data_IF_613928349015
#
_entry.id   IF_613928349015
#
_cell.length_a   1.000
_cell.length_b   1.000
_cell.length_c   1.000
_cell.angle_alpha   90.00
_cell.angle_beta   90.00
_cell.angle_gamma   90.00
#
_symmetry.space_group_name_H-M   'P 1'
#
loop_
_entity.id
_entity.type
_entity.pdbx_description
1 polymer ?
#
# COMPACT_ATOMS: atom_id res chain seq x y z
N UNK A 1 -25.86 19.11 -9.07
CA UNK A 1 -25.16 17.65 -8.59
C UNK A 1 -23.99 17.24 -8.23
N UNK A 2 -22.90 17.20 -9.81
CA UNK A 2 -21.68 16.56 -9.79
C UNK A 2 -20.61 17.78 -9.11
N UNK A 3 -20.79 18.92 -8.37
CA UNK A 3 -19.54 19.66 -7.13
C UNK A 3 -19.98 19.30 -6.07
N UNK A 4 -21.10 18.95 -5.64
CA UNK A 4 -21.38 18.12 -4.48
C UNK A 4 -20.93 16.80 -4.08
N UNK A 5 -20.37 15.67 -5.15
CA UNK A 5 -19.73 14.51 -4.53
C UNK A 5 -18.44 14.76 -4.16
N UNK A 6 -17.50 15.75 -4.37
CA UNK A 6 -16.29 16.14 -4.60
C UNK A 6 -15.74 16.93 -3.21
N UNK A 7 -17.01 17.57 -2.73
CA UNK A 7 -16.88 18.56 -0.93
C UNK A 7 -16.95 17.34 -0.28
N UNK A 8 -15.87 16.92 0.47
CA UNK A 8 -15.71 16.43 1.87
C UNK A 8 -15.93 16.86 2.89
N UNK A 9 -16.35 17.88 2.48
CA UNK A 9 -16.26 18.87 4.27
C UNK A 9 -17.63 19.22 4.32
N UNK A 10 -18.51 18.89 4.05
CA UNK A 10 -20.13 18.82 3.63
C UNK A 10 -20.68 17.58 3.98
N UNK A 11 -21.62 17.59 4.89
CA UNK A 11 -22.83 16.23 4.44
C UNK A 11 -22.63 15.29 5.91
N UNK A 12 -22.75 13.96 5.00
CA UNK A 12 -22.36 12.98 6.44
C UNK A 12 -21.28 12.40 6.19
N UNK A 13 -20.64 12.38 7.08
CA UNK A 13 -18.78 11.55 7.29
C UNK A 13 -18.99 10.79 6.93
N UNK A 14 -19.74 10.07 7.55
CA UNK A 14 -20.37 8.24 7.40
C UNK A 14 -20.53 7.58 6.52
N UNK A 15 -21.71 8.09 5.61
CA UNK A 15 -21.91 7.89 4.42
C UNK A 15 -20.70 8.15 3.25
N UNK A 16 -20.53 9.38 3.16
CA UNK A 16 -19.66 9.76 2.05
C UNK A 16 -18.15 8.93 2.18
N UNK A 17 -17.92 8.96 3.38
CA UNK A 17 -16.54 8.07 3.70
C UNK A 17 -16.80 6.81 3.45
N UNK A 18 -17.84 6.06 3.51
CA UNK A 18 -17.81 4.56 3.19
C UNK A 18 -17.65 4.44 1.70
N UNK A 19 -18.61 5.77 0.73
CA UNK A 19 -18.72 5.74 -0.50
C UNK A 19 -17.49 5.86 -1.09
N UNK A 20 -16.61 6.38 -1.08
CA UNK A 20 -15.40 7.27 -1.08
C UNK A 20 -14.20 5.77 -1.51
N UNK A 21 -14.35 4.93 0.27
CA UNK A 21 -13.43 3.47 0.56
C UNK A 21 -14.19 2.57 -0.24
N UNK A 22 -15.08 1.93 -0.98
CA UNK A 22 -15.46 1.19 -1.99
C UNK A 22 -14.42 0.81 -3.22
N UNK A 23 -14.54 2.19 -3.97
CA UNK A 23 -13.88 2.26 -4.55
C UNK A 23 -12.32 1.62 -4.62
N UNK A 24 -11.85 2.41 -3.44
CA UNK A 24 -10.36 1.79 -3.31
C UNK A 24 -10.03 0.44 -2.94
N UNK A 25 -11.08 0.21 -2.02
CA UNK A 25 -11.00 -1.34 -1.56
C UNK A 25 -10.83 -2.49 -2.62
N UNK A 26 -12.12 -2.12 -4.05
CA UNK A 26 -11.94 -2.58 -5.19
C UNK A 26 -10.62 -2.34 -5.78
N UNK A 27 -10.19 -1.43 -5.82
CA UNK A 27 -8.72 -1.16 -6.72
C UNK A 27 -7.74 -2.13 -5.89
N UNK A 28 -7.65 -1.68 -4.58
CA UNK A 28 -6.39 -2.83 -3.50
C UNK A 28 -7.11 -4.54 -4.42
N UNK A 29 -8.35 -4.87 -4.10
CA UNK A 29 -8.53 -6.16 -4.65
C UNK A 29 -8.15 -6.60 -6.10
N UNK A 30 -8.17 -5.59 -7.05
CA UNK A 30 -7.91 -6.03 -8.32
C UNK A 30 -6.34 -5.89 -8.45
N UNK A 31 -5.37 -5.26 -7.17
CA UNK A 31 -4.19 -5.09 -7.46
C UNK A 31 -3.72 -6.54 -7.25
N UNK A 32 -4.36 -6.88 -6.04
CA UNK A 32 -4.52 -8.32 -5.69
C UNK A 32 -4.19 -9.47 -6.76
N UNK A 33 -5.68 -9.63 -7.22
CA UNK A 33 -6.25 -10.56 -8.10
C UNK A 33 -5.09 -10.76 -9.76
N UNK A 34 -4.65 -9.48 -10.30
CA UNK A 34 -3.96 -8.99 -11.02
C UNK A 34 -2.49 -9.78 -10.87
N UNK A 35 -1.72 -9.77 -9.71
CA UNK A 35 -0.25 -10.00 -8.95
C UNK A 35 -0.70 -11.81 -9.32
N UNK A 36 -2.03 -12.03 -8.71
CA UNK A 36 -2.37 -13.47 -8.85
C UNK A 36 -2.34 -14.27 -9.88
N UNK A 37 -3.24 -13.69 -11.21
CA UNK A 37 -3.25 -13.83 -12.37
C UNK A 37 -1.68 -13.84 -13.01
N UNK A 38 -0.45 -13.57 -13.00
CA UNK A 38 0.73 -13.16 -13.37
C UNK A 38 1.08 -14.24 -13.01
N UNK A 39 1.45 -14.43 -11.74
CA UNK A 39 2.04 -16.00 -10.82
C UNK A 39 0.88 -17.15 -11.72
N UNK A 40 -0.07 -17.14 -11.29
CA UNK A 40 -0.64 -18.19 -11.93
C UNK A 40 -0.45 -18.65 -13.37
N UNK A 41 -0.16 -17.22 -14.49
CA UNK A 41 0.49 -17.62 -15.93
C UNK A 41 1.49 -17.80 -16.14
N UNK A 42 2.74 -17.80 -15.45
CA UNK A 42 3.80 -17.70 -14.99
C UNK A 42 3.88 -19.19 -14.64
N UNK A 43 3.26 -19.64 -13.78
CA UNK A 43 3.67 -21.41 -13.07
C UNK A 43 2.68 -22.50 -14.08
N UNK A 44 1.92 -21.85 -14.86
CA UNK A 44 0.94 -22.86 -16.09
C UNK A 44 1.69 -22.63 -17.17
N UNK A 45 2.66 -21.71 -17.72
CA UNK A 45 3.20 -21.74 -19.16
C UNK A 45 4.32 -21.59 -19.00
N UNK A 46 4.96 -21.04 -18.17
CA UNK A 46 6.60 -20.82 -18.34
C UNK A 46 7.13 -21.49 -17.57
N UNK A 47 6.89 -22.43 -16.77
CA UNK A 47 7.22 -23.44 -15.65
C UNK A 47 8.21 -23.24 -14.40
N UNK A 48 8.46 -24.36 -13.60
CA UNK A 48 9.00 -23.69 -12.23
C UNK A 48 10.09 -22.99 -12.00
N UNK A 49 10.74 -22.89 -12.48
CA UNK A 49 12.10 -21.87 -12.58
C UNK A 49 11.85 -20.65 -12.85
N UNK A 50 11.30 -20.36 -13.77
CA UNK A 50 10.52 -18.67 -14.38
C UNK A 50 9.48 -18.95 -13.03
N UNK A 51 9.11 -19.43 -12.39
CA UNK A 51 7.90 -19.12 -11.34
C UNK A 51 8.64 -18.98 -10.22
N UNK A 52 9.91 -19.97 -9.87
CA UNK A 52 10.73 -19.61 -8.92
C UNK A 52 11.35 -18.15 -8.98
N UNK A 53 11.94 -17.83 -10.07
CA UNK A 53 12.71 -16.62 -10.27
C UNK A 53 11.73 -15.39 -10.11
N UNK A 54 10.49 -15.17 -10.59
CA UNK A 54 9.40 -14.02 -10.47
C UNK A 54 8.81 -14.19 -8.61
N UNK A 55 9.09 -15.37 -8.30
CA UNK A 55 8.77 -15.54 -6.72
C UNK A 55 9.89 -14.75 -5.70
N UNK A 56 11.46 -14.89 -5.92
CA UNK A 56 12.80 -14.88 -5.64
C UNK A 56 12.31 -12.93 -5.45
N UNK A 57 11.50 -12.08 -6.27
CA UNK A 57 11.74 -10.89 -6.23
C UNK A 57 10.80 -10.02 -6.03
N UNK A 58 9.55 -11.13 -5.60
CA UNK A 58 8.61 -9.94 -4.68
C UNK A 58 8.83 -9.31 -3.50
N UNK A 59 9.46 -9.77 -2.46
CA UNK A 59 10.16 -8.76 -1.79
C UNK A 59 10.20 -7.76 -2.33
N UNK A 60 11.69 -7.35 -3.02
CA UNK A 60 12.22 -6.19 -3.86
C UNK A 60 10.49 -5.27 -4.45
N UNK A 61 9.67 -5.59 -5.17
CA UNK A 61 8.79 -5.52 -5.88
C UNK A 61 8.01 -4.64 -5.01
N UNK A 62 7.28 -5.45 -3.67
CA UNK A 62 6.65 -4.36 -2.38
C UNK A 62 7.48 -3.61 -2.41
N UNK A 63 8.38 -3.86 -1.43
CA UNK A 63 9.47 -2.60 -1.02
C UNK A 63 9.60 -1.56 -1.80
N UNK A 64 9.92 -1.24 -3.23
CA UNK A 64 9.69 -0.09 -3.79
C UNK A 64 8.18 0.44 -4.52
N UNK A 65 7.10 -0.44 -5.00
CA UNK A 65 6.40 -0.56 -4.86
C UNK A 65 5.41 0.91 -3.75
N UNK A 66 5.65 0.08 -2.01
CA UNK A 66 5.15 0.52 -0.96
C UNK A 66 5.80 1.51 -0.87
N UNK A 67 7.42 2.18 -1.29
CA UNK A 67 7.75 3.67 -1.38
C UNK A 67 7.34 4.32 -1.90
N UNK A 68 6.68 3.71 -3.46
CA UNK A 68 6.37 4.63 -3.97
C UNK A 68 4.59 5.19 -3.42
N UNK A 69 4.26 4.48 -3.14
CA UNK A 69 2.53 4.30 -2.98
C UNK A 69 2.83 5.39 -1.63
N UNK A 70 3.80 5.38 -0.64
CA UNK A 70 3.83 5.94 0.98
C UNK A 70 3.80 7.15 0.42
N UNK A 71 5.01 7.99 -0.93
CA UNK A 71 5.09 9.10 -1.54
C UNK A 71 3.92 10.00 -2.02
N UNK A 72 3.22 8.75 -2.84
CA UNK A 72 1.87 9.36 -3.29
C UNK A 72 0.54 9.74 -1.93
N UNK A 73 0.82 9.30 -0.41
CA UNK A 73 -0.14 9.97 0.04
C UNK A 73 0.35 11.43 0.81
N UNK A 74 1.74 11.78 0.49
CA UNK A 74 1.97 13.11 1.28
C UNK A 74 1.09 14.28 -0.22
N UNK A 75 1.21 13.56 -1.36
CA UNK A 75 0.35 14.35 -1.97
C UNK A 75 -1.20 14.51 -2.26
N UNK A 76 -1.81 13.40 -1.49
CA UNK A 76 -3.29 12.93 -1.15
C UNK A 76 -3.40 14.53 -0.06
N UNK A 77 -2.78 14.32 1.24
CA UNK A 77 -2.67 14.66 2.07
C UNK A 77 -2.68 16.78 1.62
N UNK A 78 -1.40 16.77 1.17
CA UNK A 78 -1.42 18.86 0.78
C UNK A 78 -2.26 18.86 -0.32
N UNK A 79 -2.57 18.12 -1.58
CA UNK A 79 -3.89 18.34 -2.57
C UNK A 79 -4.90 19.04 -1.97
N UNK A 80 -5.67 17.57 -0.63
CA UNK A 80 -6.86 17.85 -0.58
C UNK A 80 -7.03 19.19 0.85
N UNK A 81 -5.76 19.75 1.48
CA UNK A 81 -5.50 20.81 2.55
C UNK A 81 -5.68 21.68 1.56
N UNK A 82 -5.10 22.04 0.61
CA UNK A 82 -5.44 23.20 -0.45
C UNK A 82 -6.54 23.67 -1.16
N UNK A 83 -7.21 22.25 -1.30
CA UNK A 83 -8.53 22.14 -2.40
C UNK A 83 -9.73 22.64 -1.20
N UNK A 84 -9.29 21.70 -0.01
CA UNK A 84 -10.73 22.13 1.00
C UNK A 84 -10.56 23.31 1.71
N UNK A 85 -9.54 24.58 1.90
CA UNK A 85 -8.98 25.71 1.52
C UNK A 85 -9.38 26.86 0.56
N UNK A 86 -9.48 26.20 -0.17
CA UNK A 86 -10.13 26.54 -1.39
C UNK A 86 -9.67 27.54 -2.25
N UNK A 87 -8.21 26.89 -2.02
CA UNK A 87 -6.79 28.29 -2.56
C UNK A 87 -6.09 27.40 -3.91
N UNK A 88 -6.71 27.92 -4.80
CA UNK A 88 -6.30 27.68 -6.87
C UNK A 88 -5.03 27.59 -6.80
N UNK A 89 -4.37 28.45 -6.25
CA UNK A 89 -3.09 29.00 -6.54
C UNK A 89 -2.23 27.63 -5.98
N UNK A 90 -2.62 27.65 -4.67
CA UNK A 90 -1.48 26.45 -3.87
C UNK A 90 -1.74 25.10 -4.46
N UNK A 91 -3.13 24.53 -4.37
CA UNK A 91 -3.65 23.60 -5.02
C UNK A 91 -2.95 23.27 -6.35
N UNK A 92 -3.08 24.06 -7.40
CA UNK A 92 -2.27 23.98 -8.74
C UNK A 92 -0.97 23.74 -8.47
N UNK A 93 -0.02 24.64 -7.89
CA UNK A 93 1.13 24.28 -7.40
C UNK A 93 1.84 22.95 -7.00
N UNK A 94 0.92 22.45 -5.85
CA UNK A 94 1.10 21.41 -5.37
C UNK A 94 1.11 20.18 -6.49
N UNK A 95 0.14 19.93 -7.22
CA UNK A 95 -0.38 19.37 -8.16
C UNK A 95 0.75 19.25 -8.92
N UNK A 96 1.61 20.67 -9.68
CA UNK A 96 2.35 20.10 -10.55
C UNK A 96 3.67 20.27 -10.28
N UNK A 97 3.93 20.65 -9.14
CA UNK A 97 5.17 20.11 -7.82
C UNK A 97 5.30 18.67 -7.59
N UNK A 98 4.06 17.86 -7.24
CA UNK A 98 4.12 16.66 -7.14
C UNK A 98 3.83 15.95 -7.98
N UNK A 99 3.44 16.12 -9.77
CA UNK A 99 3.88 15.55 -10.54
C UNK A 99 5.48 15.21 -10.75
N UNK A 100 6.52 16.49 -10.61
CA UNK A 100 7.80 16.42 -10.36
C UNK A 100 8.41 15.35 -9.90
N UNK A 101 7.39 15.99 -8.39
CA UNK A 101 8.41 14.94 -7.41
C UNK A 101 7.99 13.37 -7.30
N UNK A 102 6.93 13.12 -7.98
CA UNK A 102 6.49 11.90 -7.78
C UNK A 102 7.29 11.31 -9.29
N UNK A 103 7.72 11.52 -10.35
CA UNK A 103 8.53 11.21 -11.28
C UNK A 103 9.99 11.17 -11.16
N UNK A 104 10.60 12.35 -10.54
CA UNK A 104 11.88 12.20 -10.22
C UNK A 104 11.85 10.96 -8.39
N UNK A 105 10.91 10.81 -8.19
CA UNK A 105 10.84 9.42 -7.03
C UNK A 105 10.96 8.12 -8.28
N UNK A 106 10.34 7.79 -8.86
CA UNK A 106 10.08 7.04 -10.04
C UNK A 106 11.22 6.61 -10.77
N UNK A 107 11.79 7.89 -11.14
CA UNK A 107 13.40 7.46 -11.71
C UNK A 107 14.83 7.13 -10.53
N UNK A 108 14.70 7.58 -9.54
CA UNK A 108 15.53 7.19 -8.74
C UNK A 108 15.25 5.55 -8.07
N UNK A 109 13.82 5.31 -8.24
CA UNK A 109 14.10 3.95 -7.81
C UNK A 109 14.21 3.02 -9.30
N UNK A 110 14.18 3.75 -10.03
CA UNK A 110 13.95 2.87 -11.93
C UNK A 110 15.97 2.57 -11.46
N UNK A 111 16.35 3.95 -11.32
CA UNK A 111 18.73 3.88 -11.40
C UNK A 111 18.76 3.07 -10.42
N UNK A 112 18.26 3.24 -9.14
CA UNK A 112 18.68 2.38 -8.46
C UNK A 112 18.44 0.68 -8.09
N UNK A 113 17.46 0.49 -8.68
CA UNK A 113 17.06 -0.80 -9.24
C UNK A 113 17.94 -1.56 -10.39
N UNK A 114 18.06 -0.73 -11.32
CA UNK A 114 18.86 -1.32 -12.32
C UNK A 114 20.60 -1.62 -11.58
N UNK A 115 20.80 -0.70 -11.03
CA UNK A 115 22.26 -0.71 -10.36
C UNK A 115 22.42 -1.86 -9.61
N UNK A 116 21.30 -2.07 -8.34
CA UNK A 116 21.32 -2.71 -7.20
C UNK A 116 20.89 -3.98 -7.27
N UNK A 117 20.06 -4.46 -8.17
CA UNK A 117 19.07 -5.21 -7.91
C UNK A 117 19.62 -6.65 -8.26
N UNK A 118 20.85 -6.88 -9.12
CA UNK A 118 21.81 -8.67 -8.87
C UNK A 118 22.10 -8.37 -7.12
N UNK A 119 23.15 -7.36 -6.87
CA UNK A 119 23.51 -7.55 -5.24
C UNK A 119 22.36 -7.86 -4.48
N UNK A 120 21.33 -6.90 -4.33
CA UNK A 120 20.37 -7.24 -3.30
C UNK A 120 19.94 -8.87 -3.40
N UNK A 121 19.67 -9.18 -4.16
CA UNK A 121 18.80 -10.81 -4.95
C UNK A 121 19.86 -11.67 -4.13
N UNK A 122 21.35 -11.28 -4.47
CA UNK A 122 22.44 -12.18 -4.21
C UNK A 122 22.47 -12.08 -2.29
N UNK A 123 22.46 -11.25 -1.96
CA UNK A 123 22.04 -10.63 -0.08
C UNK A 123 21.31 -11.41 0.27
N UNK A 124 19.76 -11.82 -0.77
CA UNK A 124 18.69 -11.71 -0.71
C UNK A 124 18.95 -13.95 -0.27
N UNK A 125 19.84 -13.97 -0.74
CA UNK A 125 20.18 -15.66 -1.27
C UNK A 125 19.24 -16.24 -1.83
N UNK A 126 19.21 -15.46 -2.99
CA UNK A 126 18.72 -15.77 -4.00
C UNK A 126 19.32 -16.84 -4.98
N UNK A 127 18.57 -18.18 -4.78
CA UNK A 127 19.39 -19.52 -5.66
C UNK A 127 20.21 -19.36 -6.87
N UNK A 128 21.23 -19.61 -7.16
CA UNK A 128 21.88 -19.67 -8.59
C UNK A 128 21.33 -19.68 -9.39
N UNK A 129 20.42 -20.61 -9.32
CA UNK A 129 19.60 -21.45 -10.56
C UNK A 129 18.47 -20.33 -10.58
N UNK A 130 18.13 -19.65 -10.09
CA UNK A 130 17.53 -18.69 -10.05
C UNK A 130 17.48 -17.16 -10.94
N UNK A 131 18.81 -16.98 -10.29
CA UNK A 131 19.36 -15.28 -10.01
C UNK A 131 19.16 -14.41 -11.49
N UNK A 132 19.65 -15.44 -12.00
CA UNK A 132 19.63 -14.99 -13.85
C UNK A 132 18.29 -14.49 -14.43
N UNK A 133 17.11 -15.19 -14.32
CA UNK A 133 15.96 -14.98 -14.48
C UNK A 133 15.65 -14.07 -13.39
N UNK A 134 15.80 -14.01 -12.11
CA UNK A 134 14.80 -12.94 -11.32
C UNK A 134 15.86 -11.65 -11.71
N UNK A 135 17.16 -11.51 -12.12
CA UNK A 135 17.77 -10.19 -12.44
C UNK A 135 17.44 -9.62 -13.39
N UNK A 136 16.77 -10.69 -14.55
CA UNK A 136 16.13 -10.41 -15.91
C UNK A 136 14.64 -9.57 -15.64
N UNK A 137 14.17 -10.43 -14.74
CA UNK A 137 12.88 -9.78 -14.70
C UNK A 137 12.49 -8.67 -13.75
N UNK A 138 13.27 -8.21 -12.35
CA UNK A 138 13.19 -7.39 -12.07
C UNK A 138 13.56 -5.88 -12.69
N UNK A 139 15.00 -6.26 -12.92
CA UNK A 139 15.36 -5.06 -14.26
C UNK A 139 14.50 -4.67 -14.89
N UNK A 140 13.65 -5.39 -15.86
CA UNK A 140 12.62 -5.41 -16.85
C UNK A 140 11.66 -4.37 -16.15
N UNK A 141 11.32 -5.37 -14.75
CA UNK A 141 10.13 -4.51 -14.26
C UNK A 141 10.27 -2.87 -13.54
N UNK A 142 10.95 -2.48 -13.52
CA UNK A 142 11.48 -1.29 -12.73
C UNK A 142 11.95 -0.43 -14.05
N UNK A 143 11.71 -0.32 -15.26
CA UNK A 143 11.54 0.23 -16.25
C UNK A 143 9.83 1.04 -16.12
N UNK A 144 9.29 -0.16 -15.57
CA UNK A 144 7.79 0.85 -14.84
C UNK A 144 7.76 1.47 -13.88
N UNK A 145 8.49 1.55 -12.89
CA UNK A 145 8.62 2.41 -12.01
C UNK A 145 8.09 3.89 -11.77
N UNK A 146 8.76 4.75 -13.04
CA UNK A 146 8.71 5.78 -13.50
C UNK A 146 6.55 6.16 -13.79
N UNK A 147 6.27 4.99 -14.34
CA UNK A 147 5.06 4.84 -14.72
C UNK A 147 4.06 4.62 -13.59
N UNK A 148 4.06 3.66 -12.38
CA UNK A 148 3.77 3.57 -11.01
C UNK A 148 3.61 4.88 -10.57
N UNK A 149 5.02 5.04 -10.59
CA UNK A 149 4.62 6.93 -9.16
C UNK A 149 3.85 8.11 -9.90
N UNK A 150 3.86 7.96 -11.19
CA UNK A 150 3.23 8.47 -12.20
C UNK A 150 1.11 7.99 -11.18
N UNK A 151 1.08 6.81 -11.92
CA UNK A 151 -0.36 6.36 -11.44
C UNK A 151 -0.68 6.48 -9.76
N UNK A 152 0.43 6.46 -9.07
CA UNK A 152 0.17 6.73 -7.34
C UNK A 152 0.26 8.30 -7.13
N UNK A 153 0.87 9.14 -8.15
CA UNK A 153 0.67 11.03 -8.35
C UNK A 153 -0.82 10.74 -8.49
N UNK A 154 -1.33 10.30 -9.47
CA UNK A 154 -2.59 10.94 -9.81
C UNK A 154 -3.72 10.04 -8.85
N UNK A 155 -3.51 9.00 -8.91
CA UNK A 155 -4.42 8.53 -7.49
C UNK A 155 -4.96 9.09 -6.28
N UNK A 156 -3.46 9.84 -5.60
CA UNK A 156 -3.70 10.54 -4.77
C UNK A 156 -4.07 12.01 -5.00
N UNK A 157 -4.12 12.22 -6.29
CA UNK A 157 -4.70 13.75 -6.65
C UNK A 157 -6.40 13.78 -6.66
N UNK A 158 -6.70 12.73 -7.87
CA UNK A 158 -8.18 12.25 -7.39
C UNK A 158 -8.94 12.29 -6.05
N UNK A 159 -8.51 11.12 -5.33
CA UNK A 159 -8.57 11.01 -4.09
C UNK A 159 -8.70 12.53 -3.31
N UNK A 160 -7.73 13.22 -3.47
CA UNK A 160 -7.67 14.42 -2.78
C UNK A 160 -9.28 15.62 -2.93
N UNK A 161 -9.34 15.02 -4.40
CA UNK A 161 -10.94 15.62 -4.91
C UNK A 161 -12.05 15.07 -4.79
N UNK A 162 -11.60 13.64 -4.10
CA UNK A 162 -12.99 12.74 -3.32
C UNK A 162 -13.51 11.91 -4.83
N UNK A 163 -12.39 11.87 -5.93
CA UNK A 163 -13.13 11.14 -6.60
C UNK A 163 -12.04 9.93 -6.96
N UNK A 164 -12.83 8.63 -6.12
CA UNK A 164 -12.03 7.64 -6.08
C UNK A 164 -12.44 6.37 -7.23
N UNK A 165 -13.42 6.73 -8.15
CA UNK A 165 -13.94 6.18 -8.89
C UNK A 165 -13.10 6.11 -10.48
N UNK A 166 -12.37 7.26 -10.57
CA UNK A 166 -11.25 6.98 -11.80
C UNK A 166 -10.14 5.96 -12.12
N UNK A 167 -9.44 6.53 -10.75
CA UNK A 167 -8.12 5.63 -10.75
C UNK A 167 -8.84 4.23 -10.81
N UNK A 168 -9.71 3.53 -9.93
CA UNK A 168 -10.40 1.93 -9.97
C UNK A 168 -10.50 1.81 -11.43
N UNK A 169 -11.12 2.41 -12.59
CA UNK A 169 -11.59 2.29 -13.47
C UNK A 169 -10.22 2.05 -14.60
N UNK A 170 -9.18 2.75 -14.43
CA UNK A 170 -7.98 3.06 -14.95
C UNK A 170 -7.62 1.86 -14.97
N UNK A 171 -7.10 1.44 -13.78
CA UNK A 171 -6.62 0.78 -13.06
C UNK A 171 -7.04 -1.16 -13.49
N UNK A 172 -8.57 -0.93 -13.47
CA UNK A 172 -8.90 -1.79 -14.21
C UNK A 172 -8.69 -2.28 -15.80
N UNK A 173 -9.26 -1.19 -16.20
CA UNK A 173 -8.80 -1.13 -17.90
C UNK A 173 -6.58 -1.61 -18.34
N UNK A 174 -6.50 -0.86 -17.43
CA UNK A 174 -5.06 -1.28 -17.49
C UNK A 174 -4.51 -2.90 -17.21
N UNK A 175 -5.22 -3.73 -15.92
CA UNK A 175 -4.87 -5.25 -15.84
C UNK A 175 -5.74 -6.23 -16.63
N UNK A 176 -6.89 -5.82 -17.34
CA UNK A 176 -7.41 -6.62 -18.12
C UNK A 176 -6.53 -6.95 -19.63
N UNK A 177 -5.58 -5.71 -19.61
CA UNK A 177 -4.37 -5.10 -20.64
C UNK A 177 -3.57 -6.32 -20.25
N UNK A 178 -2.86 -6.10 -19.13
CA UNK A 178 -1.75 -7.08 -18.62
C UNK A 178 -1.92 -8.65 -18.95
N UNK A 179 -3.37 -9.35 -18.27
CA UNK A 179 -3.61 -10.31 -18.17
C UNK A 179 -3.68 -10.96 -19.51
N UNK A 180 -4.05 -9.96 -20.36
CA UNK A 180 -3.88 -10.74 -21.99
C UNK A 180 -2.15 -10.49 -22.80
N UNK A 181 -1.81 -9.72 -21.92
CA UNK A 181 -0.43 -9.36 -22.70
C UNK A 181 0.46 -10.97 -22.23
N UNK A 182 0.20 -10.95 -20.42
CA UNK A 182 1.06 -11.76 -20.11
C UNK A 182 0.63 -12.97 -21.04
N UNK A 183 -0.76 -13.50 -21.02
CA UNK A 183 -0.58 -14.27 -22.09
C UNK A 183 -0.24 -14.78 -23.34
N UNK A 184 -0.29 -13.43 -24.19
CA UNK A 184 0.55 -13.21 -25.41
C UNK A 184 1.81 -13.17 -25.17
N UNK A 185 2.42 -12.58 -24.68
CA UNK A 185 3.96 -13.08 -24.62
C UNK A 185 4.47 -14.66 -24.03
N UNK A 186 3.84 -14.62 -23.16
CA UNK A 186 3.96 -15.94 -22.57
C UNK A 186 4.19 -17.16 -23.25
N UNK A 187 2.41 -17.19 -23.94
CA UNK A 187 2.09 -18.54 -24.93
C UNK A 187 2.41 -18.47 -26.26
N UNK A 188 2.46 -17.38 -26.92
CA UNK A 188 2.56 -17.14 -28.33
C UNK A 188 3.93 -16.58 -28.53
N UNK A 189 5.01 -15.64 -27.83
CA UNK A 189 5.97 -15.41 -27.98
C UNK A 189 7.10 -15.79 -27.36
N UNK A 190 6.98 -16.69 -26.41
CA UNK A 190 7.52 -17.63 -25.36
C UNK A 190 8.74 -17.14 -24.61
N UNK A 191 8.43 -15.44 -24.17
CA UNK A 191 9.40 -14.86 -23.50
C UNK A 191 9.45 -14.84 -21.67
N UNK A 192 8.87 -16.36 -21.39
CA UNK A 192 8.99 -16.44 -20.49
C UNK A 192 8.92 -15.44 -19.40
N UNK A 193 9.72 -15.26 -17.83
CA UNK A 193 9.51 -13.98 -17.05
C UNK A 193 9.81 -12.41 -17.94
N UNK A 194 10.57 -12.95 -18.78
CA UNK A 194 10.34 -10.82 -19.70
C UNK A 194 9.06 -10.84 -20.71
N UNK A 195 8.51 -11.76 -20.47
CA UNK A 195 6.96 -11.31 -21.21
C UNK A 195 6.34 -10.80 -19.90
N UNK A 196 6.01 -11.36 -19.11
CA UNK A 196 5.50 -11.22 -17.72
C UNK A 196 5.57 -9.72 -17.23
N UNK A 197 6.86 -8.99 -17.27
CA UNK A 197 7.57 -7.86 -16.70
C UNK A 197 7.56 -7.14 -18.29
N UNK A 198 7.60 -7.27 -19.13
CA UNK A 198 7.00 -6.05 -20.25
C UNK A 198 5.55 -6.09 -20.34
N UNK A 199 4.37 -7.47 -20.18
CA UNK A 199 3.22 -7.09 -19.84
C UNK A 199 2.90 -6.21 -18.62
N UNK A 200 3.58 -6.45 -17.60
CA UNK A 200 3.26 -5.40 -16.17
C UNK A 200 3.78 -4.06 -16.29
N UNK A 201 5.07 -3.52 -17.50
CA UNK A 201 5.14 -2.29 -17.79
C UNK A 201 4.56 -1.49 -18.42
N UNK A 202 3.69 -2.56 -19.59
CA UNK A 202 2.69 -1.52 -20.74
C UNK A 202 1.35 -1.31 -19.98
N UNK A 203 1.07 -2.49 -19.20
CA UNK A 203 -0.18 -1.70 -18.60
C UNK A 203 0.00 -1.23 -17.43
N UNK A 204 1.36 -0.60 -16.94
CA UNK A 204 1.82 0.34 -15.82
C UNK A 204 1.43 1.54 -16.54
N UNK A 205 2.32 1.33 -17.51
CA UNK A 205 2.28 3.17 -18.69
C UNK A 205 0.78 3.14 -19.25
N UNK A 206 -0.15 2.21 -19.23
CA UNK A 206 -1.43 2.53 -19.62
C UNK A 206 -2.09 3.25 -18.54
N UNK A 207 -2.08 3.00 -17.47
CA UNK A 207 -2.63 3.41 -15.92
C UNK A 207 -2.35 4.56 -15.79
N UNK A 208 -0.73 4.99 -15.85
CA UNK A 208 -0.58 5.91 -15.81
C UNK A 208 -1.07 7.45 -16.84
N UNK A 209 -0.97 6.70 -17.93
CA UNK A 209 -1.17 7.78 -19.33
C UNK A 209 -2.86 8.32 -19.04
N UNK A 210 -4.02 7.34 -18.50
CA UNK A 210 -5.07 7.47 -18.84
C UNK A 210 -5.30 8.49 -17.35
N UNK A 211 -4.64 7.98 -16.15
CA UNK A 211 -5.00 9.24 -15.18
C UNK A 211 -4.25 10.29 -15.52
N UNK A 212 -3.49 10.33 -15.99
CA UNK A 212 -2.46 11.86 -16.08
C UNK A 212 -3.29 12.40 -17.29
N UNK A 213 -4.39 11.80 -18.50
CA UNK A 213 -5.28 12.23 -19.62
C UNK A 213 -5.76 12.93 -18.99
N UNK A 214 -6.84 12.16 -17.58
CA UNK A 214 -8.23 12.98 -16.84
C UNK A 214 -8.07 13.94 -16.44
N UNK A 215 -6.75 13.74 -15.27
CA UNK A 215 -6.10 15.19 -14.47
C UNK A 215 -5.84 16.52 -15.98
N UNK A 216 -5.34 16.19 -16.94
CA UNK A 216 -5.40 17.16 -18.05
C UNK A 216 -6.39 17.91 -18.47
N UNK A 217 -7.78 16.58 -18.21
CA UNK A 217 -8.75 16.75 -19.31
C UNK A 217 -10.06 17.26 -18.34
N UNK A 218 -9.93 17.28 -16.67
CA UNK A 218 -10.60 17.91 -16.09
C UNK A 218 -10.76 19.23 -16.05
N UNK A 219 -11.85 19.63 -16.47
CA UNK A 219 -11.91 21.00 -16.97
C UNK A 219 -12.11 21.62 -15.84
N UNK A 220 -11.73 23.43 -15.65
CA UNK A 220 -11.92 24.17 -14.99
C UNK A 220 -10.44 24.45 -14.02
N UNK A 221 -10.57 25.21 -12.95
CA UNK A 221 -9.37 25.82 -12.57
C UNK A 221 -8.42 24.95 -12.04
N UNK A 222 -8.63 23.92 -11.66
CA UNK A 222 -7.81 22.33 -11.00
C UNK A 222 -7.36 21.43 -12.59
N UNK A 223 -7.11 21.78 -13.47
CA UNK A 223 -6.79 21.28 -14.87
C UNK A 223 -5.13 21.26 -14.58
N UNK A 224 -4.80 20.03 -14.74
CA UNK A 224 -3.21 19.64 -14.86
C UNK A 224 -2.69 20.26 -15.91
N UNK A 225 -1.92 21.53 -16.06
CA UNK A 225 -1.48 21.58 -17.39
C UNK A 225 -0.20 21.91 -17.90
N UNK A 226 0.13 21.02 -18.52
CA UNK A 226 1.76 20.80 -18.67
C UNK A 226 2.39 21.55 -19.27
N UNK A 227 1.73 22.37 -20.12
CA UNK A 227 2.71 23.14 -20.87
C UNK A 227 2.94 24.36 -19.41
N UNK A 228 1.99 24.35 -18.54
CA UNK A 228 2.45 25.64 -16.97
C UNK A 228 3.03 25.05 -16.09
N UNK A 229 3.98 23.58 -16.27
CA UNK A 229 4.73 23.06 -15.29
C UNK A 229 5.36 24.19 -14.40
N UNK A 230 5.41 24.09 -13.02
CA UNK A 230 6.14 25.31 -12.50
C UNK A 230 6.47 24.20 -10.83
N UNK A 231 7.81 23.85 -10.72
CA UNK A 231 8.58 23.68 -9.60
C UNK A 231 8.58 24.61 -8.18
N UNK A 232 8.01 24.31 -7.24
CA UNK A 232 7.85 25.26 -6.34
C UNK A 232 8.75 24.18 -4.93
N UNK A 233 9.82 25.32 -4.52
CA UNK A 233 10.61 24.16 -3.46
C UNK A 233 9.85 24.32 -2.29
N UNK A 234 8.85 25.03 -1.91
CA UNK A 234 8.24 24.89 -0.26
C UNK A 234 7.14 23.84 -0.80
N UNK A 235 6.37 23.94 -1.59
CA UNK A 235 5.95 23.01 -1.84
C UNK A 235 6.39 21.38 -2.13
N UNK A 236 7.76 21.01 -3.13
CA UNK A 236 8.29 20.15 -2.86
C UNK A 236 9.01 19.78 -1.19
N UNK A 237 9.07 20.70 -0.22
CA UNK A 237 9.77 20.37 0.95
C UNK A 237 8.30 20.11 1.86
N UNK A 238 7.51 20.53 1.38
CA UNK A 238 6.15 19.67 2.21
C UNK A 238 5.30 18.52 1.54
N UNK A 239 5.93 17.87 0.92
CA UNK A 239 5.44 16.88 -0.03
C UNK A 239 6.24 15.33 0.17
N UNK A 240 7.87 16.30 0.69
CA UNK A 240 9.02 15.21 0.92
C UNK A 240 8.83 14.80 2.29
N UNK A 241 8.39 16.21 3.31
CA UNK A 241 8.50 16.12 4.97
C UNK A 241 7.33 14.81 4.99
N UNK A 242 5.98 14.72 4.16
CA UNK A 242 5.25 13.57 4.85
C UNK A 242 5.39 12.37 3.68
N UNK A 243 5.56 12.48 2.18
CA UNK A 243 5.71 11.55 1.82
C UNK A 243 7.07 10.61 2.03
N UNK A 244 7.87 10.94 1.98
CA UNK A 244 9.70 10.51 2.26
C UNK A 244 9.43 9.52 3.54
N UNK A 245 8.97 10.02 4.40
CA UNK A 245 8.69 8.99 5.83
C UNK A 245 7.29 8.27 5.60
N UNK A 246 6.51 8.51 4.87
CA UNK A 246 5.18 7.52 4.92
C UNK A 246 6.41 6.22 3.91
N UNK A 247 6.79 6.57 2.32
CA UNK A 247 7.15 5.38 1.81
C UNK A 247 8.54 4.92 2.77
N UNK A 248 9.65 5.62 3.41
CA UNK A 248 10.42 4.87 3.76
C UNK A 248 9.70 3.20 5.00
N UNK A 249 8.76 4.17 5.86
CA UNK A 249 8.11 3.61 6.99
C UNK A 249 7.34 1.71 6.07
N UNK A 250 6.79 1.90 4.97
CA UNK A 250 6.46 0.69 4.19
C UNK A 250 7.44 -0.05 3.52
N UNK A 251 8.93 0.51 3.26
CA UNK A 251 9.77 -0.14 2.95
C UNK A 251 10.23 -0.94 3.97
N UNK A 252 10.65 -0.61 5.50
CA UNK A 252 11.14 -0.85 6.87
C UNK A 252 10.57 -2.30 7.34
N UNK A 253 8.78 -1.91 6.83
CA UNK A 253 7.75 -2.64 7.26
C UNK A 253 8.46 -4.45 6.47
N UNK A 254 8.49 -4.02 5.08
CA UNK A 254 8.92 -5.46 4.51
C UNK A 254 9.66 -5.98 4.69
N UNK A 255 10.91 -5.30 5.35
CA UNK A 255 12.62 -6.02 6.09
C UNK A 255 11.67 -6.58 7.82
N UNK A 256 11.01 -5.69 8.45
CA UNK A 256 10.46 -6.43 9.36
C UNK A 256 9.68 -7.86 9.12
N UNK A 257 9.21 -7.88 8.11
CA UNK A 257 8.67 -9.29 7.81
C UNK A 257 9.10 -10.18 7.32
N UNK A 258 10.64 -9.74 6.63
CA UNK A 258 11.51 -11.02 6.27
C UNK A 258 11.95 -11.26 7.80
N UNK A 259 12.11 -10.95 8.68
CA UNK A 259 12.92 -11.87 10.29
C UNK A 259 11.36 -12.40 10.55
N UNK A 260 9.98 -12.07 10.18
CA UNK A 260 8.60 -13.36 11.03
C UNK A 260 9.05 -14.11 10.09
N UNK A 261 9.37 -13.93 8.82
CA UNK A 261 9.45 -15.28 7.84
C UNK A 261 10.49 -16.10 7.97
N UNK A 262 11.53 -15.42 8.43
CA UNK A 262 12.80 -16.26 9.16
C UNK A 262 12.16 -17.17 10.30
N UNK A 263 11.79 -16.87 11.35
CA UNK A 263 11.33 -17.99 12.34
C UNK A 263 10.41 -18.61 11.71
N UNK A 264 9.24 -17.98 10.67
CA UNK A 264 7.96 -18.86 9.89
C UNK A 264 8.79 -20.44 9.89
N UNK A 265 10.13 -20.15 9.38
CA UNK A 265 10.94 -21.04 8.24
C UNK A 265 11.92 -22.09 8.99
N UNK A 266 12.05 -21.93 10.59
CA UNK A 266 12.61 -22.53 11.54
C UNK A 266 11.28 -23.98 11.53
N UNK A 267 10.14 -23.79 11.57
CA UNK A 267 9.26 -24.93 11.58
C UNK A 267 9.51 -26.27 10.05
N UNK A 268 8.44 -27.11 10.20
CA UNK A 268 8.29 -27.65 9.38
C UNK A 268 7.70 -27.27 8.34
N UNK A 269 7.55 -27.71 6.43
CA UNK A 269 7.46 -27.80 5.85
C UNK A 269 5.71 -27.16 5.37
N UNK A 270 5.71 -27.91 6.07
CA UNK A 270 3.45 -27.93 6.24
C UNK A 270 3.40 -26.98 7.06
N UNK A 271 4.02 -26.36 8.20
CA UNK A 271 3.91 -25.00 8.88
C UNK A 271 3.98 -23.67 7.75
N UNK A 272 5.30 -23.88 7.43
CA UNK A 272 5.40 -22.80 6.02
C UNK A 272 4.65 -23.15 4.74
N UNK A 273 4.00 -23.95 4.48
CA UNK A 273 2.70 -24.03 3.45
C UNK A 273 1.23 -23.40 4.21
N UNK A 274 0.86 -23.36 5.47
CA UNK A 274 0.06 -23.38 5.87
C UNK A 274 -0.08 -21.62 6.36
N UNK A 275 1.47 -21.10 6.79
CA UNK A 275 1.89 -20.15 6.59
C UNK A 275 1.36 -19.15 5.80
N UNK A 276 2.15 -19.45 4.51
CA UNK A 276 1.76 -19.00 3.19
C UNK A 276 0.59 -18.57 2.33
N UNK A 277 -0.20 -19.51 2.78
CA UNK A 277 -1.46 -19.38 2.20
C UNK A 277 -2.14 -18.75 3.43
N UNK A 278 -2.34 -18.72 4.24
CA UNK A 278 -2.70 -17.88 5.50
C UNK A 278 -2.58 -16.31 5.53
N UNK A 279 -1.48 -16.02 4.98
CA UNK A 279 -0.64 -14.62 4.56
C UNK A 279 -1.61 -14.47 3.67
N UNK A 280 -2.42 -14.53 2.83
CA UNK A 280 -3.35 -14.15 1.94
C UNK A 280 -4.33 -13.97 2.01
N UNK A 281 -5.33 -14.25 3.36
CA UNK A 281 -5.89 -13.59 4.02
C UNK A 281 -5.32 -12.20 4.67
N UNK A 282 -4.33 -11.93 5.18
CA UNK A 282 -3.80 -10.83 6.22
C UNK A 282 -3.76 -9.59 5.09
N UNK A 283 -3.12 -9.66 3.67
CA UNK A 283 -3.05 -9.04 2.61
C UNK A 283 -4.68 -8.21 2.07
N UNK A 284 -5.48 -9.19 1.85
CA UNK A 284 -6.90 -8.71 1.66
C UNK A 284 -7.89 -7.79 2.80
N UNK A 285 -7.16 -8.53 4.44
CA UNK A 285 -8.35 -7.42 4.92
C UNK A 285 -7.40 -6.49 5.44
N UNK A 286 -6.34 -6.17 5.50
CA UNK A 286 -5.57 -5.19 5.79
C UNK A 286 -5.60 -4.37 4.63
N UNK A 287 -5.45 -4.78 3.05
CA UNK A 287 -5.88 -3.98 1.77
C UNK A 287 -7.10 -3.21 1.91
N UNK A 288 -8.16 -3.88 2.83
CA UNK A 288 -9.36 -3.26 3.00
C UNK A 288 -9.18 -2.06 4.14
N UNK A 289 -8.89 -2.46 5.01
CA UNK A 289 -8.78 -1.67 6.03
C UNK A 289 -7.71 -0.21 5.86
N UNK A 290 -6.96 -0.36 4.85
CA UNK A 290 -6.04 0.69 4.23
C UNK A 290 -7.06 1.74 3.35
N UNK A 291 -7.60 1.14 2.31
CA UNK A 291 -8.54 2.22 1.85
C UNK A 291 -9.33 3.28 2.67
N UNK A 292 -9.45 2.61 3.89
CA UNK A 292 -9.89 3.67 4.96
C UNK A 292 -8.99 4.61 5.66
N UNK A 293 -7.83 4.10 6.12
CA UNK A 293 -6.60 4.91 6.38
C UNK A 293 -6.16 6.19 4.94
N UNK A 294 -6.23 5.86 3.80
CA UNK A 294 -6.56 6.77 2.23
C UNK A 294 -7.57 8.06 2.74
N UNK A 295 -8.89 7.40 2.96
CA UNK A 295 -9.91 8.08 3.09
C UNK A 295 -10.22 9.21 4.42
N UNK A 296 -9.31 8.88 5.50
CA UNK A 296 -8.73 9.49 6.22
C UNK A 296 -8.02 10.54 6.17
N UNK A 297 -6.69 10.33 5.54
CA UNK A 297 -6.04 11.78 5.11
C UNK A 297 -6.73 12.56 4.62
N UNK A 298 -7.75 12.12 2.96
CA UNK A 298 -8.41 13.13 1.62
C UNK A 298 -9.50 14.19 3.11
N UNK A 299 -10.37 12.92 3.76
CA UNK A 299 -11.17 14.08 4.81
C UNK A 299 -10.99 14.71 5.60
N UNK A 300 -9.99 14.38 6.34
CA UNK A 300 -8.80 15.43 7.38
C UNK A 300 -8.50 16.53 6.80
N UNK A 301 -7.37 16.50 5.25
CA UNK A 301 -6.49 17.24 4.57
C UNK A 301 -7.62 18.43 4.36
N UNK A 302 -8.71 17.95 3.37
CA UNK A 302 -10.14 18.93 3.06
C UNK A 302 -10.63 19.79 4.03
N UNK A 303 -11.17 18.56 5.09
CA UNK A 303 -11.59 19.79 6.52
C UNK A 303 -10.90 20.21 6.78
N UNK A 304 -9.53 20.28 7.21
CA UNK A 304 -8.50 21.05 8.13
C UNK A 304 -8.20 22.23 6.92
N UNK A 305 -8.03 22.21 5.25
CA UNK A 305 -8.11 23.17 5.02
C UNK A 305 -9.42 24.03 5.08
N UNK A 306 -10.67 23.81 5.11
CA UNK A 306 -11.31 24.47 4.99
C UNK A 306 -11.62 24.96 6.65
N UNK A 307 -11.00 24.93 7.89
CA UNK A 307 -10.90 25.29 8.96
C UNK A 307 -11.98 24.41 9.88
N UNK A 308 -12.71 23.69 9.91
CA UNK A 308 -13.42 22.62 10.15
C UNK A 308 -13.15 21.33 11.16
N UNK A 309 -12.76 22.24 12.56
CA UNK A 309 -12.07 21.18 13.57
C UNK A 309 -12.40 20.51 13.98
N UNK A 310 -13.96 20.34 14.34
CA UNK A 310 -14.85 19.13 14.68
C UNK A 310 -14.88 18.18 13.72
N UNK A 311 -15.03 18.17 12.18
CA UNK A 311 -14.78 17.85 11.24
C UNK A 311 -13.85 17.18 10.92
N UNK A 312 -12.80 17.59 11.26
CA UNK A 312 -11.41 16.90 11.01
C UNK A 312 -11.09 16.08 12.37
N UNK A 313 -11.66 15.84 13.32
CA UNK A 313 -11.77 14.55 14.42
C UNK A 313 -12.63 13.95 14.24
N UNK A 314 -13.82 14.19 14.15
CA UNK A 314 -15.08 13.03 13.10
C UNK A 314 -14.10 12.36 12.30
N UNK A 315 -13.64 12.91 11.27
CA UNK A 315 -13.17 12.00 10.13
C UNK A 315 -11.69 10.95 10.45
N UNK A 316 -11.06 11.26 11.91
CA UNK A 316 -10.33 10.45 12.17
C UNK A 316 -11.64 9.38 13.40
N UNK A 317 -12.38 9.16 13.61
CA UNK A 317 -12.85 8.75 14.27
C UNK A 317 -13.72 7.76 13.57
N UNK A 318 -14.40 8.36 12.55
CA UNK A 318 -15.20 7.45 11.37
C UNK A 318 -14.22 6.53 10.67
N UNK A 319 -13.26 7.32 10.60
CA UNK A 319 -12.16 6.38 9.30
C UNK A 319 -11.81 4.71 10.84
N UNK A 320 -11.47 5.52 11.56
CA UNK A 320 -11.18 4.26 12.83
C UNK A 320 -12.15 3.13 12.79
N UNK A 321 -13.43 3.80 13.30
CA UNK A 321 -14.66 3.19 13.44
C UNK A 321 -15.10 1.92 12.59
N UNK A 322 -14.47 2.28 11.37
CA UNK A 322 -14.73 1.23 9.50
C UNK A 322 -13.46 0.58 9.63
N UNK A 323 -12.41 1.04 9.97
CA UNK A 323 -10.78 0.00 9.98
C UNK A 323 -11.69 -1.10 10.78
N UNK A 324 -11.89 -0.63 12.31
CA UNK A 324 -11.84 -1.21 13.48
C UNK A 324 -12.98 -2.50 13.21
N UNK A 325 -14.16 -1.45 12.62
CA UNK A 325 -15.26 -2.85 12.60
C UNK A 325 -14.83 -3.95 11.35
N UNK A 326 -14.13 -3.43 10.28
CA UNK A 326 -13.64 -4.15 8.98
C UNK A 326 -12.37 -5.27 9.64
N UNK A 327 -11.93 -4.82 10.39
CA UNK A 327 -10.29 -5.44 10.70
C UNK A 327 -10.70 -6.50 11.86
N UNK A 328 -12.05 -6.21 12.68
CA UNK A 328 -12.63 -7.52 13.37
C UNK A 328 -13.58 -8.14 13.14
N UNK A 329 -14.54 -7.80 12.40
CA UNK A 329 -15.79 -8.57 11.45
C UNK A 329 -14.83 -9.34 10.58
N UNK A 330 -13.99 -9.50 9.68
CA UNK A 330 -13.54 -9.84 8.95
C UNK A 330 -12.22 -10.57 9.58
N UNK A 331 -11.37 -10.60 10.85
CA UNK A 331 -10.81 -11.04 11.40
C UNK A 331 -11.57 -13.12 12.33
N UNK A 332 -12.97 -11.93 12.57
CA UNK A 332 -13.57 -13.49 13.37
C UNK A 332 -14.31 -14.20 12.12
N UNK A 333 -14.21 -13.43 10.69
CA UNK A 333 -14.90 -14.42 9.81
C UNK A 333 -14.00 -14.92 9.22
N UNK A 334 -12.58 -14.86 8.99
CA UNK A 334 -11.69 -15.51 9.16
C UNK A 334 -11.22 -16.68 10.41
N UNK A 335 -11.60 -16.61 11.03
CA UNK A 335 -11.79 -17.64 12.48
C UNK A 335 -12.65 -18.66 12.44
N UNK A 336 -13.83 -18.54 12.22
CA UNK A 336 -14.83 -19.16 11.46
C UNK A 336 -14.76 -19.81 10.30
N UNK A 337 -14.58 -19.20 9.15
CA UNK A 337 -14.70 -19.48 7.65
C UNK A 337 -12.92 -19.62 7.25
N UNK A 338 -12.37 -20.02 7.93
CA UNK A 338 -11.15 -19.40 7.08
C UNK A 338 -10.26 -21.21 6.66
N UNK A 339 -10.94 -22.47 7.45
CA UNK A 339 -10.92 -23.27 6.63
C UNK A 339 -11.16 -23.46 5.62
N UNK A 340 -12.54 -22.69 4.80
CA UNK A 340 -12.86 -22.74 3.94
C UNK A 340 -12.10 -21.70 2.69
N UNK A 341 -11.73 -20.79 3.41
CA UNK A 341 -10.37 -20.18 2.79
C UNK A 341 -9.53 -20.35 1.69
N UNK A 342 -9.06 -21.35 3.73
CA UNK A 342 -7.27 -22.12 3.48
C UNK A 342 -7.84 -22.89 2.02
N UNK A 343 -8.48 -23.88 2.30
CA UNK A 343 -9.10 -24.90 1.21
C UNK A 343 -8.95 -24.18 -0.30
N UNK A 344 -8.76 -23.31 -0.54
CA UNK A 344 -9.03 -22.45 -2.02
C UNK A 344 -7.48 -22.58 -2.45
N UNK A 345 -6.42 -22.80 -1.44
CA UNK A 345 -5.15 -22.41 -1.66
C UNK A 345 -4.42 -24.40 -1.59
N UNK A 346 -5.26 -25.00 -1.14
CA UNK A 346 -4.80 -26.28 -0.65
C UNK A 346 -5.54 -27.42 -0.26
N UNK A 347 -5.45 -28.28 -0.56
CA UNK A 347 -6.47 -29.86 -0.56
C UNK A 347 -5.79 -30.95 0.64
N UNK A 348 -4.66 -30.58 1.38
CA UNK A 348 -4.15 -30.62 2.42
C UNK A 348 -4.18 -30.41 3.69
N UNK A 349 -4.96 -31.49 4.63
CA UNK A 349 -5.44 -30.87 5.56
C UNK A 349 -4.90 -30.60 6.66
N UNK A 350 -3.38 -31.22 6.73
CA UNK A 350 -2.52 -30.54 7.60
C UNK A 350 -1.81 -29.29 7.49
N UNK A 351 -2.04 -28.90 6.02
CA UNK A 351 -1.15 -27.58 5.71
C UNK A 351 -2.98 -26.48 6.16
N UNK A 352 -4.27 -26.67 5.83
CA UNK A 352 -5.27 -25.92 6.44
C UNK A 352 -4.93 -25.93 7.84
N UNK A 353 -4.68 -26.99 8.15
CA UNK A 353 -4.77 -26.93 10.54
C UNK A 353 -3.45 -26.32 10.69
N UNK A 354 -2.67 -25.87 9.92
CA UNK A 354 -1.19 -25.46 10.23
C UNK A 354 -1.69 -23.90 9.96
N UNK A 355 -2.00 -23.26 8.79
CA UNK A 355 -2.68 -21.97 8.28
C UNK A 355 -3.82 -21.73 9.49
N UNK A 356 -4.86 -22.79 9.69
CA UNK A 356 -5.69 -21.89 10.87
C UNK A 356 -5.00 -21.59 12.10
N UNK A 357 -3.84 -21.99 12.37
CA UNK A 357 -2.90 -21.58 13.98
C UNK A 357 -2.67 -20.33 13.81
N UNK A 358 -2.23 -19.68 12.82
CA UNK A 358 -2.01 -18.14 12.24
C UNK A 358 -3.37 -17.38 12.07
N UNK A 359 -4.27 -17.69 11.22
CA UNK A 359 -5.40 -17.49 11.28
C UNK A 359 -6.35 -17.16 12.37
N UNK A 360 -6.15 -18.20 13.83
CA UNK A 360 -7.21 -18.07 14.96
C UNK A 360 -6.35 -16.32 15.48
N UNK A 361 -4.59 -16.52 15.83
CA UNK A 361 -4.24 -15.64 16.38
C UNK A 361 -4.05 -14.03 15.32
N UNK A 362 -4.23 -14.10 14.40
CA UNK A 362 -4.19 -13.19 13.71
C UNK A 362 -5.46 -12.41 13.44
N UNK A 363 -6.19 -13.03 13.32
CA UNK A 363 -8.12 -12.89 13.28
C UNK A 363 -8.46 -11.70 14.47
N UNK A 364 -7.72 -12.20 15.40
CA UNK A 364 -8.34 -11.38 16.67
C UNK A 364 -7.36 -9.86 16.80
N UNK A 365 -6.15 -9.94 16.21
CA UNK A 365 -4.94 -9.03 16.13
C UNK A 365 -5.48 -7.84 15.04
N UNK A 366 -6.07 -7.93 13.90
CA UNK A 366 -6.33 -6.96 13.24
C UNK A 366 -7.53 -5.66 13.50
N UNK A 367 -7.94 -5.84 14.45
CA UNK A 367 -8.74 -4.62 14.91
C UNK A 367 -7.43 -3.84 15.97
N UNK A 368 -6.60 -4.10 16.17
CA UNK A 368 -5.39 -3.28 17.31
C UNK A 368 -4.41 -2.49 16.04
N UNK A 369 -4.65 -3.35 14.56
CA UNK A 369 -3.78 -2.49 13.85
C UNK A 369 -4.41 -1.37 13.45
N UNK A 370 -6.27 -1.53 13.49
CA UNK A 370 -6.94 -0.07 13.18
C UNK A 370 -6.18 0.99 13.99
N UNK A 371 -6.50 0.83 15.27
CA UNK A 371 -6.18 1.89 15.88
C UNK A 371 -4.52 2.90 15.27
N UNK A 372 -3.54 1.77 15.68
CA UNK A 372 -2.38 2.07 15.06
C UNK A 372 -2.21 3.18 13.95
N UNK A 373 -2.87 2.49 12.63
CA UNK A 373 -2.61 3.05 11.20
C UNK A 373 -4.07 4.00 11.17
N UNK A 374 -4.78 4.04 11.88
CA UNK A 374 -5.70 5.41 11.69
C UNK A 374 -4.89 6.49 12.65
N UNK A 375 -4.52 6.60 13.69
CA UNK A 375 -3.70 7.99 14.00
C UNK A 375 -2.29 8.11 13.24
N UNK A 376 -1.95 7.22 12.74
CA UNK A 376 -0.71 7.90 11.99
C UNK A 376 -1.48 8.33 10.86
N UNK A 377 -2.27 7.96 10.17
CA UNK A 377 -2.50 8.71 9.11
C UNK A 377 -3.47 10.05 9.41
N UNK A 378 -3.97 10.10 10.63
CA UNK A 378 -4.18 11.11 10.93
C UNK A 378 -3.54 12.50 11.66
N UNK A 379 -2.14 11.86 12.16
CA UNK A 379 -1.43 13.32 12.25
C UNK A 379 -0.52 13.28 10.85
N UNK A 380 -0.48 12.47 9.74
CA UNK A 380 -0.12 12.80 8.52
C UNK A 380 -0.55 13.94 7.72
N UNK A 381 -2.10 13.39 7.85
CA UNK A 381 -3.07 14.71 7.43
C UNK A 381 -3.36 15.90 8.20
N UNK A 382 -2.66 15.96 9.28
CA UNK A 382 -2.11 17.51 10.32
C UNK A 382 -0.89 17.35 9.67
N UNK A 383 -0.20 17.18 8.58
CA UNK A 383 1.22 17.77 8.21
C UNK A 383 2.23 16.98 8.76
N UNK A 384 1.98 16.11 9.94
CA UNK A 384 3.39 15.53 10.79
C UNK A 384 3.07 13.86 10.54
N UNK A 385 4.84 13.59 9.60
CA UNK A 385 4.99 12.43 9.30
C UNK A 385 5.97 11.23 9.76
N UNK A 386 6.75 12.59 10.59
CA UNK A 386 8.61 11.92 10.82
C UNK A 386 7.95 11.46 11.82
N UNK A 387 7.48 12.28 13.08
CA UNK A 387 7.39 11.37 14.45
C UNK A 387 6.60 9.87 14.24
N UNK A 388 5.22 9.98 13.79
CA UNK A 388 4.75 8.59 13.71
C UNK A 388 5.54 7.56 12.76
N UNK A 389 6.18 7.74 11.95
CA UNK A 389 7.36 6.91 11.44
C UNK A 389 7.75 6.28 12.34
N UNK A 390 9.09 7.30 12.82
CA UNK A 390 9.60 6.69 14.17
C UNK A 390 9.24 5.94 15.05
N UNK A 391 8.08 6.33 15.37
CA UNK A 391 7.54 5.90 16.36
C UNK A 391 6.76 4.09 15.92
N UNK A 392 6.83 3.84 14.72
CA UNK A 392 5.90 2.78 14.03
C UNK A 392 7.53 1.69 13.84
N UNK A 393 8.38 2.46 13.47
CA UNK A 393 9.78 1.86 13.19
C UNK A 393 10.15 0.71 14.18
N UNK A 394 10.37 1.65 15.76
CA UNK A 394 10.49 1.30 16.96
C UNK A 394 9.59 0.13 17.35
N UNK A 395 8.45 0.60 17.54
CA UNK A 395 6.96 0.06 18.13
C UNK A 395 6.59 -1.28 17.59
N UNK A 396 7.21 -1.20 15.94
CA UNK A 396 6.85 -2.74 15.12
C UNK A 396 7.84 -2.99 14.88
N UNK A 397 9.04 -2.20 13.72
CA UNK A 397 9.48 -2.76 13.48
C UNK A 397 10.83 -3.73 14.44
N UNK A 398 11.59 -2.72 15.16
CA UNK A 398 12.86 -2.94 15.81
C UNK A 398 11.90 -4.22 17.10
N UNK A 399 11.03 -3.67 17.55
CA UNK A 399 10.09 -4.66 18.67
C UNK A 399 10.32 -5.98 17.80
N UNK A 400 9.64 -5.95 16.60
CA UNK A 400 9.34 -7.27 15.79
C UNK A 400 11.06 -7.98 16.02
N UNK A 401 11.42 -7.25 15.50
CA UNK A 401 13.00 -8.37 15.62
C UNK A 401 13.86 -8.43 16.46
N UNK A 402 13.70 -8.02 17.66
CA UNK A 402 14.18 -8.17 19.22
C UNK A 402 13.48 -9.04 19.44
N UNK A 403 11.73 -9.13 19.58
CA UNK A 403 10.84 -10.27 19.82
C UNK A 403 11.15 -11.61 19.25
N UNK A 404 11.55 -11.81 17.87
CA UNK A 404 11.97 -13.17 17.26
C UNK A 404 13.16 -13.31 17.74
N UNK A 405 14.23 -12.42 17.76
CA UNK A 405 15.57 -12.99 18.45
C UNK A 405 15.85 -13.05 19.83
N UNK A 406 14.43 -12.62 20.82
CA UNK A 406 14.15 -13.08 22.46
C UNK A 406 12.78 -13.87 22.60
N UNK A 407 12.38 -13.62 22.50
CA UNK A 407 10.71 -14.33 23.29
C UNK A 407 10.75 -15.55 22.41
N UNK A 408 10.29 -15.19 20.83
CA UNK A 408 10.27 -16.64 19.90
C UNK A 408 11.56 -17.62 19.70
N UNK A 409 12.91 -17.00 20.05
CA UNK A 409 14.24 -17.50 20.08
C UNK A 409 14.14 -18.44 21.46
N UNK A 410 13.08 -18.15 22.21
CA UNK A 410 13.43 -19.29 23.93
C UNK A 410 12.07 -19.94 23.86
N UNK A 411 10.58 -19.25 23.32
CA UNK A 411 9.51 -20.88 23.11
C UNK A 411 9.33 -21.26 22.02
N UNK A 412 9.97 -20.65 20.72
CA UNK A 412 10.11 -22.16 20.13
C UNK A 412 8.70 -22.46 19.71
N UNK A 413 7.24 -21.39 19.35
CA UNK A 413 5.95 -22.12 19.32
C UNK A 413 5.23 -21.01 18.19
N UNK A 414 4.25 -22.08 17.59
CA UNK A 414 3.80 -21.06 16.77
C UNK A 414 2.90 -19.74 17.34
N UNK A 415 2.21 -19.76 18.47
CA UNK A 415 2.16 -18.69 19.66
C UNK A 415 2.64 -17.28 19.69
N UNK A 416 3.78 -17.95 20.34
CA UNK A 416 5.20 -17.15 21.01
C UNK A 416 5.37 -16.31 19.33
N UNK A 417 5.72 -16.89 18.38
CA UNK A 417 5.56 -16.13 17.09
C UNK A 417 4.88 -14.86 16.69
N UNK A 418 3.31 -15.59 16.38
CA UNK A 418 2.37 -14.38 15.75
C UNK A 418 1.83 -13.61 16.78
N UNK A 419 2.10 -14.19 18.63
CA UNK A 419 1.47 -12.67 19.33
C UNK A 419 2.44 -11.76 19.29
N UNK A 420 3.97 -11.74 18.49
CA UNK A 420 4.33 -10.39 18.37
C UNK A 420 3.52 -9.43 17.82
N UNK A 421 2.79 -9.83 17.00
CA UNK A 421 1.97 -8.48 16.00
C UNK A 421 0.44 -8.30 16.88
N UNK A 422 0.11 -8.38 18.07
CA UNK A 422 -1.30 -8.15 19.31
C UNK A 422 0.10 -7.29 19.83
N UNK A 423 1.29 -7.62 20.33
CA UNK A 423 1.59 -6.83 21.42
C UNK A 423 2.33 -5.34 20.53
N UNK A 424 3.26 -5.80 19.18
CA UNK A 424 3.84 -4.61 18.59
C UNK A 424 2.80 -3.41 18.09
N UNK A 425 1.43 -4.02 17.55
CA UNK A 425 0.22 -3.03 17.13
C UNK A 425 -0.29 -2.33 18.64
N UNK A 426 -0.57 -3.46 19.72
CA UNK A 426 -1.18 -2.55 20.58
C UNK A 426 0.00 -1.50 21.23
N UNK A 427 1.46 -1.82 21.50
CA UNK A 427 2.39 -0.56 22.32
C UNK A 427 1.79 0.25 21.58
N UNK A 428 2.54 0.19 19.69
CA UNK A 428 2.58 1.47 18.78
C UNK A 428 1.46 1.99 18.63
N UNK A 429 0.16 1.51 18.43
CA UNK A 429 -1.01 2.14 18.43
C UNK A 429 -1.15 3.21 20.18
N UNK A 430 -1.18 2.72 21.42
CA UNK A 430 -1.11 3.58 22.35
C UNK A 430 -0.18 4.89 22.10
N UNK A 431 1.12 4.66 21.83
CA UNK A 431 2.07 6.05 21.74
C UNK A 431 1.59 6.52 20.38
N UNK A 432 0.93 5.88 19.31
CA UNK A 432 0.65 6.59 18.39
C UNK A 432 -1.06 7.59 18.65
N UNK A 433 -1.77 7.03 19.67
CA UNK A 433 -2.92 7.96 19.87
C UNK A 433 -2.69 8.91 21.38
N UNK A 434 -1.57 9.14 21.48
CA UNK A 434 -1.33 9.96 22.42
C UNK A 434 -1.02 11.38 21.74
N UNK A 435 0.09 10.81 20.45
CA UNK A 435 0.76 11.92 19.58
C UNK A 435 -0.06 12.39 18.93
N UNK A 436 -1.21 11.84 18.03
CA UNK A 436 -2.06 12.67 17.70
C UNK A 436 -3.11 13.68 18.46
N UNK A 437 -3.09 13.02 19.54
CA UNK A 437 -4.41 13.50 20.70
C UNK A 437 -3.15 15.09 20.78
N UNK A 438 -2.35 14.74 21.17
CA UNK A 438 -1.02 16.06 21.22
C UNK A 438 -1.06 16.98 20.20
N UNK A 439 -0.79 16.48 18.97
CA UNK A 439 -0.41 17.17 17.83
C UNK A 439 -1.97 17.72 17.21
N UNK A 440 -3.19 17.38 17.63
CA UNK A 440 -4.63 17.61 17.24
C UNK A 440 -4.85 18.64 18.10
N UNK A 441 -4.24 19.09 19.49
CA UNK A 441 -4.27 19.88 20.48
C UNK A 441 -3.54 21.58 19.94
N UNK A 442 -2.89 21.15 19.64
CA UNK A 442 -1.61 22.02 19.31
C UNK A 442 -1.65 22.75 17.92
N UNK A 443 -2.47 21.50 17.00
CA UNK A 443 -2.69 22.60 15.59
C UNK A 443 -3.73 23.45 15.75
N UNK A 444 -3.15 24.56 14.92
CA UNK A 444 -4.26 25.76 14.81
C UNK A 444 -5.34 25.40 13.82
N UNK A 445 -6.41 25.14 13.55
CA UNK A 445 -7.46 24.61 12.97
C UNK A 445 -8.54 25.61 12.88
N UNK A 446 -8.62 26.57 11.56
CA UNK A 446 -9.42 27.63 11.53
C UNK A 446 -8.45 28.66 12.13
#
# INVERSE_FOLDING_TARGET
>A
MKEDRQDLTTGSIWGKMLFFSIPLVLTNFLQVLFNMADIAGIGQFAGSLSLGAVGSTTTLVTLFTGFLIGMGGGTNVLVARFFGAKDKESTIKTIHTALLVSMAAGMIVLIFGLLFSKGILELLNTKEELLDGAVLYIRIYFLGMPAMALYNFGNAVCSAFGDTKKPLYYLGAAGIVNIVLNLFFVIVCKMDVAGVAAASIISQYLSAFLILRALVKVGGDYALRLSKLRFDKRMAGYLIQIGLPAGLQNGIFQVANLFIQAGVNTFDAIMVAGNSAAANADALLYDSMAAFYTACGSFMGQNYGAGKRKRVRNSYLVSLAYSFGIGTIGGIALVIFGRQFLGLFTNDPAVVDAGMKRLTIMGFSYGFSAFMDSAIAASRALGKSVIPTVIVIIGSCIFRMVWVNTVFAYFKTIPSLYLLYIFSWGITAVVEIIYWVHVYRNTKIG
#
